data_IF_903300086349
#
_entry.id   IF_903300086349
#
_cell.length_a   1.000
_cell.length_b   1.000
_cell.length_c   1.000
_cell.angle_alpha   90.00
_cell.angle_beta   90.00
_cell.angle_gamma   90.00
#
_symmetry.space_group_name_H-M   'P 1'
#
loop_
_entity.id
_entity.type
_entity.pdbx_description
1 polymer ?
#
# COMPACT_ATOMS: atom_id res chain seq x y z
N UNK A 1 39.60 13.00 -37.94
CA UNK A 1 39.43 13.52 -37.61
C UNK A 1 38.11 13.31 -36.59
N UNK A 2 37.10 12.29 -36.89
CA UNK A 2 35.61 12.00 -36.88
C UNK A 2 35.67 10.65 -35.97
N UNK A 3 36.85 10.26 -35.39
CA UNK A 3 37.03 8.81 -34.27
C UNK A 3 37.11 9.50 -33.07
N UNK A 4 37.40 10.11 -32.61
CA UNK A 4 37.76 10.97 -31.61
C UNK A 4 36.09 12.02 -31.00
N UNK A 5 35.43 12.51 -32.05
CA UNK A 5 34.61 13.40 -31.74
C UNK A 5 33.53 11.69 -31.20
N UNK A 6 33.30 10.93 -32.14
CA UNK A 6 32.65 9.64 -31.47
C UNK A 6 32.75 9.07 -30.43
N UNK A 7 33.86 8.79 -30.17
CA UNK A 7 34.14 8.20 -28.92
C UNK A 7 33.94 9.10 -27.40
N UNK A 8 34.14 10.60 -27.92
CA UNK A 8 33.81 11.81 -26.65
C UNK A 8 32.23 11.87 -26.82
N UNK A 9 31.42 11.91 -27.65
CA UNK A 9 30.38 12.02 -27.30
C UNK A 9 29.67 10.75 -26.88
N UNK A 10 30.79 9.50 -26.79
CA UNK A 10 30.20 8.26 -25.99
C UNK A 10 29.93 8.36 -24.46
N UNK A 11 31.15 9.19 -24.12
CA UNK A 11 31.22 9.46 -22.91
C UNK A 11 30.70 10.16 -22.47
N UNK A 12 30.17 11.32 -23.07
CA UNK A 12 29.45 12.63 -22.48
C UNK A 12 28.14 11.81 -22.82
N UNK A 13 27.31 10.85 -23.46
CA UNK A 13 26.41 9.77 -23.08
C UNK A 13 26.59 9.27 -22.18
N UNK A 14 27.48 8.56 -22.13
CA UNK A 14 27.71 7.96 -20.38
C UNK A 14 27.60 7.96 -19.28
N UNK A 15 28.74 9.38 -19.67
CA UNK A 15 28.28 10.57 -18.21
C UNK A 15 27.14 11.01 -18.19
N UNK A 16 26.29 11.30 -18.79
CA UNK A 16 24.64 11.99 -18.74
C UNK A 16 23.98 10.85 -18.39
N UNK A 17 24.19 9.71 -18.74
CA UNK A 17 23.66 8.23 -18.73
C UNK A 17 23.91 8.21 -17.07
N UNK A 18 24.93 8.26 -16.57
CA UNK A 18 25.56 8.35 -14.97
C UNK A 18 24.52 9.69 -14.13
N UNK A 19 25.25 11.31 -15.16
CA UNK A 19 24.08 12.12 -13.84
C UNK A 19 22.74 12.38 -13.96
N UNK A 20 22.32 11.91 -15.27
CA UNK A 20 20.77 11.67 -14.89
C UNK A 20 20.34 10.20 -14.40
N UNK A 21 21.50 9.75 -13.30
CA UNK A 21 21.04 8.79 -12.64
C UNK A 21 19.33 9.58 -11.84
N UNK A 22 18.14 9.42 -12.81
CA UNK A 22 17.05 9.05 -11.82
C UNK A 22 16.80 7.32 -12.41
N UNK A 23 17.54 6.99 -10.22
CA UNK A 23 17.80 5.50 -10.09
C UNK A 23 16.47 5.21 -10.18
N UNK A 24 16.17 4.22 -11.56
CA UNK A 24 14.84 3.57 -12.00
C UNK A 24 14.75 2.59 -11.25
N UNK A 25 16.03 1.85 -10.52
CA UNK A 25 15.48 0.96 -10.05
C UNK A 25 15.18 1.29 -8.08
N UNK A 26 15.62 2.17 -7.83
CA UNK A 26 15.01 2.94 -6.70
C UNK A 26 13.16 2.92 -6.98
N UNK A 27 12.90 3.99 -8.15
CA UNK A 27 11.94 4.21 -8.20
C UNK A 27 10.88 2.83 -8.48
N UNK A 28 11.55 1.51 -9.03
CA UNK A 28 10.90 0.59 -9.43
C UNK A 28 10.36 -0.33 -8.07
N UNK A 29 12.01 -0.28 -7.50
CA UNK A 29 11.95 -0.85 -5.84
C UNK A 29 10.46 0.00 -4.91
N UNK A 30 10.75 1.27 -5.20
CA UNK A 30 9.42 2.39 -3.74
C UNK A 30 8.29 0.98 -4.84
N UNK A 31 7.79 1.32 -6.03
CA UNK A 31 6.72 1.16 -6.46
C UNK A 31 6.34 -0.74 -6.19
N UNK A 32 7.28 -1.74 -6.26
CA UNK A 32 7.60 -2.55 -5.78
C UNK A 32 6.83 -2.61 -4.33
N UNK A 33 7.58 -1.75 -3.77
CA UNK A 33 7.58 -2.40 -1.89
C UNK A 33 6.06 -1.30 -1.66
N UNK A 34 5.42 0.05 -2.62
CA UNK A 34 4.16 0.07 -2.22
C UNK A 34 2.88 -0.85 -2.43
N UNK A 35 3.53 -1.73 -3.68
CA UNK A 35 2.24 -2.88 -4.38
C UNK A 35 2.39 -4.07 -3.35
N UNK A 36 3.34 -4.38 -2.32
CA UNK A 36 3.73 -5.45 -1.26
C UNK A 36 2.70 -4.75 -0.32
N UNK A 37 3.11 -3.82 0.21
CA UNK A 37 2.48 -3.45 1.49
C UNK A 37 0.99 -2.35 1.54
N UNK A 38 0.42 -2.51 0.14
CA UNK A 38 -1.09 -2.80 -0.15
C UNK A 38 -1.78 -3.48 -0.08
N UNK A 39 -1.10 -4.48 -0.61
CA UNK A 39 -1.45 -6.24 -0.84
C UNK A 39 -1.43 -7.01 0.27
N UNK A 40 -1.19 -6.40 1.04
CA UNK A 40 -1.07 -7.20 2.60
C UNK A 40 0.50 -8.58 2.58
N UNK A 41 0.96 -8.51 2.03
CA UNK A 41 2.43 -9.48 1.72
C UNK A 41 3.40 -8.75 3.01
N UNK A 42 3.49 -9.00 3.60
CA UNK A 42 3.80 -8.59 5.22
C UNK A 42 5.29 -9.55 4.87
N UNK A 43 5.56 -10.68 4.54
CA UNK A 43 6.38 -11.71 4.75
C UNK A 43 7.16 -11.31 3.32
N UNK A 44 7.51 -11.51 2.37
CA UNK A 44 7.95 -10.44 1.22
C UNK A 44 8.10 -9.48 1.04
N UNK A 45 7.40 -8.58 1.61
CA UNK A 45 8.25 -6.78 1.95
C UNK A 45 9.31 -6.82 2.84
N UNK A 46 9.46 -7.72 3.97
CA UNK A 46 10.20 -7.73 4.41
C UNK A 46 11.45 -8.37 4.21
N UNK A 47 11.72 -9.66 3.34
CA UNK A 47 12.38 -10.43 2.76
C UNK A 47 12.96 -9.35 1.54
N UNK A 48 11.91 -8.46 0.45
CA UNK A 48 12.33 -7.78 -0.26
C UNK A 48 13.71 -5.98 0.63
N UNK A 49 12.97 -5.75 1.48
CA UNK A 49 13.79 -4.69 2.35
C UNK A 49 14.88 -5.08 2.87
N UNK A 50 15.27 -6.66 3.01
CA UNK A 50 16.36 -7.11 3.51
C UNK A 50 17.46 -7.06 2.19
N UNK A 51 17.05 -7.89 1.23
CA UNK A 51 17.73 -7.94 0.06
C UNK A 51 17.50 -6.65 -0.28
N UNK A 52 17.14 -5.75 -0.61
CA UNK A 52 17.49 -3.75 -1.22
C UNK A 52 18.49 -3.65 -0.73
N UNK A 53 18.35 -3.79 1.14
CA UNK A 53 19.24 -2.74 2.17
C UNK A 53 20.72 -3.86 1.91
N UNK A 54 20.50 -4.78 1.67
CA UNK A 54 21.92 -5.62 1.49
C UNK A 54 22.73 -4.87 -0.20
N UNK A 55 21.83 -4.70 -0.98
CA UNK A 55 22.04 -4.66 -2.96
C UNK A 55 22.51 -3.14 -2.20
N UNK A 56 22.08 -2.52 -1.48
CA UNK A 56 22.49 -0.51 -1.91
C UNK A 56 24.03 -1.04 -0.30
N UNK A 57 23.49 -1.64 -0.03
CA UNK A 57 25.12 -1.63 1.16
C UNK A 57 26.32 -2.05 0.14
N UNK A 58 26.19 -3.27 -1.00
CA UNK A 58 27.46 -3.50 -1.78
C UNK A 58 27.76 -2.50 -2.54
N UNK A 59 26.48 -1.68 -3.35
CA UNK A 59 26.77 -0.81 -4.18
C UNK A 59 27.34 0.51 -3.52
N UNK A 60 27.22 0.98 -2.51
CA UNK A 60 27.91 2.07 -1.44
C UNK A 60 29.26 1.42 -1.06
N UNK A 61 29.25 0.48 -1.22
CA UNK A 61 30.95 -0.36 -0.15
C UNK A 61 32.28 -0.63 -1.71
N UNK A 62 31.78 -0.32 -3.01
CA UNK A 62 32.53 -0.38 -3.80
C UNK A 62 34.26 1.26 -3.46
N UNK A 63 35.01 0.41 -3.35
CA UNK A 63 35.85 2.23 -3.09
C UNK A 63 36.10 2.61 -4.21
N UNK A 64 35.79 3.82 -4.63
CA UNK A 64 35.96 4.20 -5.70
C UNK A 64 37.23 4.75 -5.24
N UNK A 65 38.60 4.01 -5.86
CA UNK A 65 39.92 4.18 -6.28
C UNK A 65 40.40 5.19 -6.84
N UNK A 66 40.08 6.60 -6.43
CA UNK A 66 40.88 7.44 -6.91
C UNK A 66 42.07 7.09 -6.66
N UNK A 67 43.11 7.09 -7.46
CA UNK A 67 44.37 6.91 -7.47
C UNK A 67 44.63 8.82 -8.31
N UNK A 68 44.92 9.71 -7.68
CA UNK A 68 45.72 11.03 -8.40
C UNK A 68 46.72 10.90 -7.85
N UNK A 69 47.82 10.68 -8.29
CA UNK A 69 49.27 11.15 -8.20
C UNK A 69 49.54 13.03 -8.10
N UNK A 70 50.78 13.08 -7.38
CA UNK A 70 50.31 14.38 -6.92
C UNK A 70 50.79 15.13 -7.82
N UNK A 71 50.32 16.66 -7.70
CA UNK A 71 51.55 17.76 -7.65
C UNK A 71 51.32 18.91 -6.65
N UNK A 72 52.52 19.48 -6.43
CA UNK A 72 52.31 20.49 -4.64
C UNK A 72 52.14 21.73 -5.39
N UNK A 73 51.79 22.77 -4.55
CA UNK A 73 51.86 23.53 -4.30
C UNK A 73 50.61 24.91 -3.99
N UNK A 74 50.66 25.66 -3.32
CA UNK A 74 50.97 26.07 -2.14
C UNK A 74 50.37 27.73 -0.92
N UNK A 75 50.75 27.48 -0.10
CA UNK A 75 49.73 28.94 0.51
C UNK A 75 48.64 29.30 0.61
N UNK A 76 48.36 30.00 1.80
CA UNK A 76 47.51 30.40 3.25
C UNK A 76 46.90 31.42 2.98
N UNK A 77 45.31 31.49 3.43
CA UNK A 77 44.75 32.56 3.54
C UNK A 77 43.06 32.16 4.46
N UNK A 78 43.54 32.88 5.32
CA UNK A 78 41.88 32.51 6.62
C UNK A 78 41.17 33.37 5.93
N UNK A 79 39.89 33.41 5.58
CA UNK A 79 38.80 34.54 6.28
C UNK A 79 37.47 33.75 6.11
N UNK A 80 36.99 34.51 7.43
CA UNK A 80 35.14 33.79 7.60
C UNK A 80 34.15 34.43 7.83
N UNK A 81 33.34 33.86 7.50
CA UNK A 81 31.97 34.49 7.52
C UNK A 81 30.89 33.12 8.12
N UNK A 82 30.72 33.68 8.70
CA UNK A 82 29.31 32.71 9.60
C UNK A 82 27.97 33.19 8.96
N UNK A 83 27.20 31.74 8.26
CA UNK A 83 26.05 32.55 7.91
C UNK A 83 25.45 31.08 8.58
N UNK A 84 24.14 31.29 8.95
CA UNK A 84 23.15 30.64 10.07
C UNK A 84 23.16 29.31 8.56
N UNK A 85 22.70 28.07 8.86
CA UNK A 85 21.57 26.99 8.44
C UNK A 85 21.52 25.95 10.13
N UNK A 86 20.32 26.66 10.89
CA UNK A 86 19.73 25.69 12.35
C UNK A 86 18.86 25.69 11.33
N UNK A 87 18.29 24.09 11.47
CA UNK A 87 17.16 23.71 10.69
C UNK A 87 16.80 22.13 10.30
N UNK A 88 16.52 21.25 11.31
CA UNK A 88 15.92 19.90 10.77
C UNK A 88 16.63 18.93 10.55
N UNK A 89 17.60 18.62 11.50
CA UNK A 89 17.29 16.82 11.40
C UNK A 89 16.20 16.26 11.59
N UNK A 90 15.83 15.75 10.50
CA UNK A 90 14.45 14.87 10.20
C UNK A 90 14.46 13.61 11.04
N UNK A 91 14.06 12.97 11.58
CA UNK A 91 13.72 12.09 12.75
C UNK A 91 13.29 10.92 11.56
N UNK A 92 14.20 10.24 11.06
CA UNK A 92 14.50 8.99 10.80
C UNK A 92 14.49 8.07 11.05
N UNK A 93 13.47 7.32 12.45
CA UNK A 93 13.71 6.21 13.09
C UNK A 93 12.31 5.75 13.81
N UNK A 94 11.15 6.48 13.21
CA UNK A 94 9.95 5.84 14.09
C UNK A 94 8.49 5.20 13.41
N UNK A 95 9.06 5.20 11.88
CA UNK A 95 7.39 4.91 11.09
C UNK A 95 7.35 3.30 10.64
N UNK A 96 8.70 2.38 10.81
CA UNK A 96 8.66 0.81 10.60
C UNK A 96 7.93 -0.26 11.47
N UNK A 97 7.38 0.79 13.08
CA UNK A 97 6.41 -0.59 13.17
C UNK A 97 5.01 -0.19 12.54
N UNK A 98 4.72 0.92 12.83
CA UNK A 98 3.42 1.90 12.50
C UNK A 98 2.19 0.92 11.33
N UNK A 99 3.38 0.63 10.37
CA UNK A 99 3.12 0.22 8.88
C UNK A 99 3.12 -1.64 8.92
N UNK A 100 4.03 -2.12 9.49
CA UNK A 100 4.06 -3.52 9.58
C UNK A 100 2.88 -4.06 10.20
N UNK A 101 2.55 -3.46 11.99
CA UNK A 101 1.08 -3.74 12.22
C UNK A 101 -0.18 -4.01 11.62
N UNK A 102 0.09 -2.29 10.91
CA UNK A 102 -1.22 -2.02 9.97
C UNK A 102 -1.41 -3.12 8.91
N UNK A 103 -0.38 -3.37 8.05
CA UNK A 103 -0.26 -4.75 7.19
C UNK A 103 -0.91 -6.11 7.87
N UNK A 104 -0.46 -6.63 9.23
CA UNK A 104 -0.72 -7.48 9.60
C UNK A 104 -2.08 -7.22 9.89
N UNK A 105 -2.49 -6.42 10.60
CA UNK A 105 -4.13 -6.70 11.12
C UNK A 105 -4.78 -6.10 9.71
N UNK A 106 -4.57 -6.29 8.50
CA UNK A 106 -5.45 -6.03 6.87
C UNK A 106 -5.13 -7.48 6.69
N UNK A 107 -4.15 -8.39 6.72
CA UNK A 107 -3.82 -9.57 6.54
C UNK A 107 -4.93 -10.31 7.33
N UNK A 108 -4.86 -10.09 8.80
CA UNK A 108 -5.65 -10.69 9.54
C UNK A 108 -7.33 -10.67 9.11
N UNK A 109 -7.82 -9.43 9.08
CA UNK A 109 -8.67 -9.39 8.99
C UNK A 109 -9.92 -9.93 7.25
N UNK A 110 -8.63 -9.95 6.23
CA UNK A 110 -8.51 -10.71 4.99
C UNK A 110 -8.87 -12.32 5.47
N UNK A 111 -7.78 -13.28 6.02
CA UNK A 111 -8.27 -14.20 6.35
C UNK A 111 -9.52 -14.80 6.91
N UNK A 112 -9.67 -13.74 8.49
CA UNK A 112 -11.07 -14.07 8.71
C UNK A 112 -11.71 -13.96 7.87
N UNK A 113 -12.19 -13.15 6.67
CA UNK A 113 -13.08 -13.06 5.92
C UNK A 113 -13.29 -14.56 4.69
N UNK A 114 -12.14 -15.35 4.74
CA UNK A 114 -11.99 -16.30 3.71
C UNK A 114 -12.36 -17.42 4.98
N UNK A 115 -12.12 -17.30 6.24
CA UNK A 115 -12.48 -18.29 7.32
C UNK A 115 -13.87 -18.16 7.78
N UNK A 116 -14.96 -17.51 7.11
CA UNK A 116 -16.40 -17.10 7.20
C UNK A 116 -16.69 -16.59 8.54
N UNK A 117 -15.70 -16.04 9.13
CA UNK A 117 -15.68 -15.02 10.62
C UNK A 117 -15.96 -13.96 10.15
N UNK A 118 -16.86 -13.27 9.70
CA UNK A 118 -17.43 -12.12 9.26
C UNK A 118 -17.30 -10.89 10.96
N UNK A 119 -17.93 -11.54 11.44
CA UNK A 119 -17.74 -10.81 12.86
C UNK A 119 -16.40 -10.36 13.56
N UNK A 120 -15.54 -10.86 13.63
CA UNK A 120 -13.92 -10.72 14.10
C UNK A 120 -13.19 -10.15 12.58
N UNK A 121 -13.77 -10.49 12.01
CA UNK A 121 -13.52 -9.61 10.70
C UNK A 121 -13.97 -7.73 10.34
N UNK A 122 -14.74 -7.77 11.17
CA UNK A 122 -16.01 -6.32 11.41
C UNK A 122 -15.27 -5.62 12.47
N UNK A 123 -14.82 -6.34 13.64
CA UNK A 123 -14.58 -5.72 15.10
C UNK A 123 -13.20 -5.08 14.61
N UNK A 124 -12.07 -5.63 13.69
CA UNK A 124 -10.65 -4.90 12.99
C UNK A 124 -11.41 -3.81 12.44
N UNK A 125 -12.25 -3.29 11.96
CA UNK A 125 -12.50 -2.04 11.69
C UNK A 125 -13.36 -1.22 11.99
N UNK A 126 -12.55 -0.43 11.19
CA UNK A 126 -13.16 1.26 12.09
C UNK A 126 -14.57 1.38 11.69
N UNK A 127 -15.66 2.20 12.60
CA UNK A 127 -17.01 1.80 12.87
C UNK A 127 -17.17 2.98 11.88
N UNK A 128 -16.58 3.90 10.65
CA UNK A 128 -17.41 4.51 9.96
C UNK A 128 -17.23 3.78 8.71
N UNK A 129 -16.75 2.34 8.62
CA UNK A 129 -16.51 2.45 7.66
C UNK A 129 -18.19 1.42 6.82
N UNK A 130 -18.05 1.13 5.31
CA UNK A 130 -18.74 0.76 4.62
C UNK A 130 -18.59 -1.07 4.40
N UNK A 131 -17.62 -1.57 4.41
CA UNK A 131 -17.45 -2.30 4.35
C UNK A 131 -17.61 -3.42 5.76
N UNK A 132 -17.05 -2.47 7.08
CA UNK A 132 -17.99 -3.19 8.19
C UNK A 132 -19.28 -3.58 8.49
N UNK A 133 -20.14 -2.49 8.12
CA UNK A 133 -21.81 -2.76 7.81
C UNK A 133 -22.26 -4.00 6.84
N UNK A 134 -21.62 -4.20 5.60
CA UNK A 134 -21.62 -5.40 4.93
C UNK A 134 -21.42 -6.71 5.38
N UNK A 135 -20.02 -6.60 6.15
CA UNK A 135 -19.70 -7.59 6.72
C UNK A 135 -20.57 -8.30 7.93
N UNK A 136 -21.34 -7.32 9.00
CA UNK A 136 -22.15 -7.69 9.57
C UNK A 136 -23.56 -8.14 9.08
N UNK A 137 -23.99 -7.75 8.30
CA UNK A 137 -24.92 -7.75 7.05
C UNK A 137 -25.09 -9.63 7.00
N UNK A 138 -23.82 -9.00 6.20
CA UNK A 138 -23.87 -10.55 5.51
C UNK A 138 -23.42 -12.05 6.49
N UNK A 139 -23.12 -11.00 8.35
CA UNK A 139 -23.24 -12.39 9.30
C UNK A 139 -24.35 -12.41 10.02
N UNK A 140 -25.40 -11.53 9.83
CA UNK A 140 -26.57 -11.94 10.16
C UNK A 140 -27.79 -12.88 9.17
N UNK A 141 -26.94 -12.97 7.98
CA UNK A 141 -27.57 -13.81 6.86
C UNK A 141 -27.34 -14.93 7.12
N UNK A 142 -26.13 -15.45 7.66
CA UNK A 142 -25.46 -16.86 7.78
C UNK A 142 -26.64 -17.30 9.41
N UNK A 143 -27.51 -16.39 9.99
CA UNK A 143 -28.14 -16.73 11.14
C UNK A 143 -29.35 -17.46 10.66
N UNK A 144 -29.44 -18.62 11.50
CA UNK A 144 -30.81 -19.89 10.61
C UNK A 144 -31.73 -18.87 11.56
N UNK A 145 -31.76 -18.79 12.32
CA UNK A 145 -33.34 -18.05 13.20
C UNK A 145 -33.25 -16.28 12.47
N UNK A 146 -34.88 -16.72 12.35
CA UNK A 146 -34.86 -14.87 11.35
C UNK A 146 -35.34 -14.31 12.55
N UNK A 147 -35.50 -14.38 13.92
CA UNK A 147 -35.75 -13.59 15.41
C UNK A 147 -34.05 -13.02 15.65
N UNK A 148 -33.26 -13.79 15.39
CA UNK A 148 -32.08 -13.61 16.48
C UNK A 148 -31.24 -13.01 15.01
N UNK A 149 -31.72 -13.11 13.62
CA UNK A 149 -31.33 -12.25 12.79
C UNK A 149 -31.17 -10.76 12.56
N UNK A 150 -32.80 -10.69 12.96
CA UNK A 150 -32.90 -9.29 12.66
C UNK A 150 -32.82 -8.64 13.84
N UNK A 151 -32.81 -9.36 15.41
CA UNK A 151 -32.29 -8.88 16.51
C UNK A 151 -30.75 -8.47 16.54
N UNK A 152 -29.98 -9.16 15.78
CA UNK A 152 -28.31 -9.00 15.28
C UNK A 152 -28.35 -7.99 14.59
N UNK A 153 -29.12 -7.48 13.66
CA UNK A 153 -29.11 -6.86 12.72
C UNK A 153 -29.75 -5.02 13.59
N UNK A 154 -30.37 -5.10 14.10
CA UNK A 154 -31.05 -3.51 15.11
C UNK A 154 -30.55 -3.33 16.47
N UNK A 155 -29.31 -4.52 16.52
CA UNK A 155 -28.40 -4.12 17.71
C UNK A 155 -26.94 -3.70 17.48
N UNK A 156 -26.30 -4.37 16.24
CA UNK A 156 -24.92 -4.51 15.61
C UNK A 156 -24.78 -3.34 14.60
N UNK A 157 -26.06 -3.26 13.78
CA UNK A 157 -25.49 -2.88 12.41
C UNK A 157 -26.78 -1.44 12.54
N UNK A 158 -27.85 -1.28 12.86
CA UNK A 158 -28.46 -0.09 12.64
C UNK A 158 -27.81 0.98 13.76
N UNK A 159 -27.03 0.71 14.78
CA UNK A 159 -26.32 1.86 15.24
C UNK A 159 -25.51 2.67 14.71
N UNK A 160 -24.38 1.71 13.60
CA UNK A 160 -23.47 2.23 13.02
C UNK A 160 -23.53 2.87 11.79
N UNK A 161 -24.87 2.78 11.17
CA UNK A 161 -25.36 3.34 9.88
C UNK A 161 -25.32 5.52 10.01
N UNK A 162 -25.85 5.42 10.71
CA UNK A 162 -25.68 6.65 11.06
C UNK A 162 -23.94 8.03 11.03
N UNK A 163 -23.53 6.75 11.47
CA UNK A 163 -21.92 7.39 11.73
C UNK A 163 -20.86 6.64 10.26
N UNK A 164 -21.67 6.17 9.14
CA UNK A 164 -20.72 5.60 8.36
C UNK A 164 -20.49 6.96 7.07
N UNK A 165 -19.28 6.72 6.62
CA UNK A 165 -18.96 7.89 5.68
C UNK A 165 -19.57 8.11 4.46
N UNK A 166 -20.83 7.23 4.20
CA UNK A 166 -21.68 6.82 3.32
C UNK A 166 -23.32 6.23 3.95
N UNK A 167 -23.77 7.17 4.81
CA UNK A 167 -24.96 6.93 5.45
C UNK A 167 -25.92 6.13 4.71
N UNK A 168 -26.34 7.06 3.39
CA UNK A 168 -27.13 6.39 2.11
C UNK A 168 -27.10 4.93 1.71
N UNK A 169 -25.93 5.31 1.15
CA UNK A 169 -25.32 3.30 1.04
C UNK A 169 -25.64 2.36 2.11
N UNK A 170 -25.26 2.64 3.34
CA UNK A 170 -24.88 1.93 4.64
C UNK A 170 -26.21 1.74 4.74
N UNK A 171 -27.49 2.57 4.60
CA UNK A 171 -29.09 2.22 4.94
C UNK A 171 -29.80 1.80 3.53
N UNK A 172 -29.11 1.42 2.60
CA UNK A 172 -29.77 0.52 1.37
C UNK A 172 -29.43 -1.19 1.44
N UNK A 173 -27.76 -0.56 2.07
CA UNK A 173 -27.19 -2.57 2.50
C UNK A 173 -28.19 -3.23 3.59
N UNK A 174 -28.51 -2.17 4.84
CA UNK A 174 -29.33 -2.39 5.88
C UNK A 174 -30.68 -2.76 5.28
N UNK A 175 -31.11 -2.35 4.72
CA UNK A 175 -32.46 -2.69 3.91
C UNK A 175 -32.65 -3.75 3.13
N UNK A 176 -31.71 -3.70 2.33
CA UNK A 176 -31.83 -5.02 1.32
C UNK A 176 -31.35 -6.55 2.13
N UNK A 177 -30.64 -6.36 3.34
CA UNK A 177 -30.10 -7.41 3.94
C UNK A 177 -31.46 -7.48 4.79
N UNK A 178 -32.31 -6.25 5.58
CA UNK A 178 -33.33 -6.94 6.49
C UNK A 178 -34.71 -7.87 5.19
N UNK A 179 -34.89 -7.12 4.26
CA UNK A 179 -35.80 -7.56 3.24
C UNK A 179 -35.47 -9.23 2.94
N UNK A 180 -34.08 -9.40 2.87
CA UNK A 180 -33.67 -10.58 2.56
C UNK A 180 -33.68 -11.48 3.59
N UNK A 181 -33.53 -11.45 4.79
CA UNK A 181 -33.87 -11.95 5.82
C UNK A 181 -35.20 -12.43 6.27
N UNK A 182 -35.83 -10.84 6.09
CA UNK A 182 -37.30 -11.59 5.98
C UNK A 182 -38.10 -12.50 5.06
N UNK A 183 -37.75 -12.14 3.89
CA UNK A 183 -38.25 -12.56 2.95
C UNK A 183 -38.32 -14.83 3.10
N UNK A 184 -39.65 -14.76 2.82
CA UNK A 184 -40.11 -16.33 2.98
C UNK A 184 -39.30 -17.47 1.53
N UNK A 185 -38.69 -16.73 0.66
CA UNK A 185 -37.76 -17.41 0.21
C UNK A 185 -36.25 -17.08 -0.02
N UNK A 186 -35.65 -17.26 1.23
CA UNK A 186 -34.18 -17.25 1.82
C UNK A 186 -33.14 -17.61 0.74
N UNK A 187 -33.04 -17.08 -0.38
CA UNK A 187 -32.19 -17.67 -0.89
C UNK A 187 -30.51 -18.00 -0.45
N UNK A 188 -29.60 -18.62 -0.61
CA UNK A 188 -28.62 -18.78 -0.19
C UNK A 188 -27.72 -17.75 -0.95
N UNK A 189 -26.59 -16.86 -0.09
CA UNK A 189 -26.07 -16.11 -0.80
C UNK A 189 -24.83 -16.85 -1.16
N UNK A 190 -24.82 -16.43 -2.64
CA UNK A 190 -23.51 -16.74 -3.29
C UNK A 190 -22.31 -15.49 -2.69
N UNK A 191 -21.72 -16.06 -1.99
CA UNK A 191 -20.61 -14.86 -1.65
C UNK A 191 -19.24 -14.74 -2.18
N UNK A 192 -18.55 -14.25 -3.16
CA UNK A 192 -17.23 -14.54 -3.34
C UNK A 192 -16.60 -13.68 -2.37
N UNK A 193 -15.95 -14.46 -1.86
CA UNK A 193 -15.54 -14.34 -0.34
C UNK A 193 -14.02 -13.82 -0.56
N UNK A 194 -13.20 -13.98 -1.61
CA UNK A 194 -12.40 -13.21 -2.26
C UNK A 194 -12.23 -11.51 -2.38
N UNK A 195 -13.77 -11.49 -3.00
CA UNK A 195 -14.15 -10.41 -3.83
C UNK A 195 -14.13 -9.17 -2.34
N UNK A 196 -14.59 -10.03 -1.68
CA UNK A 196 -14.96 -9.36 -0.30
C UNK A 196 -13.81 -9.38 0.57
N UNK A 197 -13.07 -10.13 0.31
CA UNK A 197 -11.60 -9.82 1.40
C UNK A 197 -10.64 -8.66 0.65
N UNK A 198 -10.98 -8.80 -0.44
CA UNK A 198 -10.34 -7.93 -0.73
C UNK A 198 -10.86 -6.23 -0.93
N UNK A 199 -12.21 -6.22 -0.60
CA UNK A 199 -12.45 -4.80 -0.18
C UNK A 199 -12.54 -4.41 1.12
N UNK A 200 -12.09 -5.39 1.98
CA UNK A 200 -12.44 -4.70 3.46
C UNK A 200 -10.79 -4.77 3.46
N UNK A 201 -9.98 -5.45 2.80
CA UNK A 201 -8.23 -4.31 2.50
C UNK A 201 -8.26 -3.01 2.15
N UNK A 202 -9.09 -3.04 0.97
CA UNK A 202 -9.01 -1.58 0.20
C UNK A 202 -9.42 -0.70 1.04
N UNK A 203 -10.30 -0.79 1.83
CA UNK A 203 -11.32 -0.38 3.18
C UNK A 203 -10.52 -0.02 4.09
N UNK A 204 -9.38 -0.92 4.78
CA UNK A 204 -8.71 -0.92 5.42
C UNK A 204 -7.05 -0.05 4.94
N UNK A 205 -6.92 0.30 4.09
CA UNK A 205 -5.63 0.99 3.40
C UNK A 205 -6.13 2.47 3.42
N UNK A 206 -7.48 2.46 3.33
CA UNK A 206 -7.87 3.86 3.08
C UNK A 206 -7.95 4.21 1.76
N UNK A 207 -8.58 5.53 1.71
CA UNK A 207 -8.73 6.10 0.23
C UNK A 207 -7.30 6.63 -0.47
N UNK A 208 -6.55 6.06 -0.02
CA UNK A 208 -5.16 5.98 -0.64
C UNK A 208 -4.82 6.11 -2.68
N UNK A 209 -4.44 6.85 -2.84
CA UNK A 209 -4.30 6.43 -4.25
C UNK A 209 -3.80 5.00 -5.08
N UNK A 210 -4.26 4.25 -6.03
CA UNK A 210 -3.72 3.31 -6.48
C UNK A 210 -2.39 2.99 -6.19
N UNK A 211 -1.73 1.83 -5.99
CA UNK A 211 -0.14 1.83 -6.25
C UNK A 211 -0.02 2.11 -7.48
N UNK A 212 1.34 2.92 -8.17
CA UNK A 212 1.83 2.91 -9.43
C UNK A 212 1.65 1.86 -10.01
N UNK A 213 2.10 1.22 -9.40
CA UNK A 213 2.06 -0.26 -10.45
C UNK A 213 1.13 -1.26 -10.86
N UNK A 214 -0.27 -0.89 -9.93
CA UNK A 214 -1.74 -1.40 -10.50
C UNK A 214 -2.08 -0.27 -11.67
N UNK A 215 -1.55 1.15 -11.53
CA UNK A 215 -2.31 1.88 -12.32
C UNK A 215 -1.52 1.33 -13.63
N UNK A 216 -0.10 0.86 -13.85
CA UNK A 216 0.46 0.81 -14.47
C UNK A 216 0.12 -0.48 -15.39
N UNK A 217 -0.10 -1.34 -14.46
CA UNK A 217 -0.62 -3.05 -15.15
C UNK A 217 -2.36 -2.62 -15.77
N UNK A 218 -3.10 -2.01 -15.05
CA UNK A 218 -4.25 -1.54 -15.53
C UNK A 218 -4.00 -1.06 -16.97
N UNK A 219 -2.94 0.27 -17.06
CA UNK A 219 -2.90 0.89 -18.72
C UNK A 219 -2.24 -0.49 -19.65
N UNK A 220 -1.37 -1.22 -19.31
CA UNK A 220 -1.01 -2.19 -19.95
C UNK A 220 -2.35 -3.28 -20.64
N UNK A 221 -2.90 -3.53 -19.46
CA UNK A 221 -4.00 -4.45 -19.32
C UNK A 221 -4.80 -3.46 -21.10
N UNK A 222 -5.24 -2.41 -20.91
CA UNK A 222 -6.03 -1.89 -21.26
C UNK A 222 -5.01 -1.51 -22.99
N UNK A 223 -3.45 -1.32 -23.01
CA UNK A 223 -3.12 -1.08 -24.37
C UNK A 223 -3.37 -2.66 -25.03
N UNK A 224 -3.29 -4.01 -24.25
CA UNK A 224 -3.46 -5.32 -24.93
C UNK A 224 -5.07 -5.97 -25.37
N UNK A 225 -6.04 -5.12 -24.80
CA UNK A 225 -7.26 -5.01 -25.56
C UNK A 225 -7.98 -4.18 -25.96
N UNK A 226 -7.22 -3.13 -26.93
CA UNK A 226 -7.52 -2.17 -27.38
C UNK A 226 -6.90 -2.40 -28.62
N UNK A 227 -5.87 -3.33 -28.73
CA UNK A 227 -5.41 -3.53 -30.41
C UNK A 227 -6.12 -4.63 -30.75
#
# INVERSE_FOLDING_TARGET
MELTEKAMWVLIEEAVIQDRGEDEEEVLAQMVRSYLARRGLADTLHTFDEEQRAFCGVSRALPVSRTTSAKAADECAAEKDAAMVSGSSAPLAASSGHEEHEIDRRKSAQLLCLQERFDAAAALMPPTSLARIRLLCIQARHLTDIGDAVLFLASNVAPLIPFCVNPVLGHEVYTSTLNSVLSPHRKPLQLDTEALAKEVNDELCGEGHPSSLDILFNWAYWQETSA
#
